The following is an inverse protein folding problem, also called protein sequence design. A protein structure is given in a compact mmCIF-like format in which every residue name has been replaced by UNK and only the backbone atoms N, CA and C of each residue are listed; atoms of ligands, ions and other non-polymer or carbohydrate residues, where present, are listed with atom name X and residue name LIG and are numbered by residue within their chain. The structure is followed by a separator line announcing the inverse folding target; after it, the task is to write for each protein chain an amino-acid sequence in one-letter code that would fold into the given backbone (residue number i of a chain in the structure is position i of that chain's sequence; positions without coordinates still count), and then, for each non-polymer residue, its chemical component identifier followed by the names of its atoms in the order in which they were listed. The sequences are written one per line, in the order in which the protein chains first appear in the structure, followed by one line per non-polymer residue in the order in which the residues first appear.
data_IF_768826178876
#
_entry.id   IF_768826178876
#
_cell.length_a   1.000
_cell.length_b   1.000
_cell.length_c   1.000
_cell.angle_alpha   90.00
_cell.angle_beta   90.00
_cell.angle_gamma   90.00
#
_symmetry.space_group_name_H-M   'P 1'
#
loop_
_entity.id
_entity.type
_entity.pdbx_description
1 polymer ?
#
# COMPACT_ATOMS: atom_id res chain seq x y z
N UNK A 1 5.04 -3.23 -9.16
CA UNK A 1 3.82 -1.91 -8.61
C UNK A 1 4.23 -1.21 -7.85
N UNK A 2 3.92 0.00 -8.69
CA UNK A 2 4.93 1.11 -7.82
C UNK A 2 3.51 2.07 -6.90
N UNK A 3 3.85 2.18 -5.78
CA UNK A 3 2.45 2.76 -4.86
C UNK A 3 1.64 3.75 -5.40
N UNK A 4 2.15 4.75 -6.48
CA UNK A 4 1.73 5.42 -7.31
C UNK A 4 0.48 4.96 -7.94
N UNK A 5 0.52 3.96 -8.42
CA UNK A 5 -0.34 3.16 -9.28
C UNK A 5 -2.11 3.39 -8.70
N UNK A 6 -1.75 3.26 -7.52
CA UNK A 6 -3.68 2.39 -7.14
C UNK A 6 -3.79 4.05 -6.90
N UNK A 7 -3.65 5.06 -6.43
CA UNK A 7 -4.83 6.49 -6.32
C UNK A 7 -4.88 6.56 -7.64
N UNK A 8 -4.50 6.79 -8.74
CA UNK A 8 -4.97 7.09 -10.05
C UNK A 8 -5.89 5.56 -10.54
N UNK A 9 -5.88 4.10 -10.25
CA UNK A 9 -7.40 3.68 -10.68
C UNK A 9 -8.55 4.47 -9.63
N UNK A 10 -8.29 4.76 -8.68
CA UNK A 10 -9.76 5.69 -8.35
C UNK A 10 -9.72 6.59 -8.92
N UNK A 11 -9.25 7.31 -9.44
CA UNK A 11 -8.76 8.96 -10.08
C UNK A 11 -9.30 8.88 -11.77
N UNK A 12 -8.87 7.63 -12.04
CA UNK A 12 -9.73 7.36 -13.21
C UNK A 12 -11.22 6.25 -13.44
N UNK A 13 -11.38 6.10 -12.04
CA UNK A 13 -12.76 5.56 -11.93
C UNK A 13 -14.14 6.67 -11.50
N UNK A 14 -13.29 7.63 -11.11
CA UNK A 14 -14.24 9.10 -11.25
C UNK A 14 -14.21 9.77 -12.44
N UNK A 15 -13.29 9.99 -13.30
CA UNK A 15 -13.16 10.68 -14.57
C UNK A 15 -14.06 10.11 -15.35
N UNK A 16 -14.08 8.29 -15.94
CA UNK A 16 -14.85 7.98 -16.50
C UNK A 16 -16.78 7.46 -15.58
N UNK A 17 -16.40 8.47 -14.62
CA UNK A 17 -18.31 8.48 -13.80
C UNK A 17 -18.72 7.50 -13.44
N UNK A 18 -17.84 5.97 -12.87
CA UNK A 18 -18.26 4.64 -12.85
C UNK A 18 -18.40 4.73 -11.12
N UNK A 19 -19.55 5.18 -10.28
CA UNK A 19 -19.70 4.64 -9.07
C UNK A 19 -19.04 3.47 -8.85
N UNK A 20 -19.28 2.39 -9.69
CA UNK A 20 -18.73 1.20 -9.33
C UNK A 20 -17.43 0.64 -9.36
N UNK A 21 -17.02 1.57 -10.21
CA UNK A 21 -15.60 1.36 -10.14
C UNK A 21 -14.71 1.81 -9.18
N UNK A 22 -15.33 3.36 -8.67
CA UNK A 22 -15.08 3.70 -7.30
C UNK A 22 -15.36 2.79 -6.25
N UNK A 23 -16.07 2.64 -6.26
CA UNK A 23 -16.44 1.91 -4.83
C UNK A 23 -15.42 0.07 -4.62
N UNK A 24 -15.35 -0.08 -6.24
CA UNK A 24 -14.21 -1.61 -6.22
C UNK A 24 -13.31 -1.16 -5.60
N UNK A 25 -12.18 -0.29 -6.60
CA UNK A 25 -11.05 0.13 -6.29
C UNK A 25 -10.84 0.87 -4.96
N UNK A 26 -12.00 1.90 -4.20
CA UNK A 26 -11.75 1.50 -2.93
C UNK A 26 -11.64 0.77 -1.58
N UNK A 27 -12.75 -0.24 -2.12
CA UNK A 27 -12.14 -1.19 -1.21
C UNK A 27 -11.34 -2.33 -1.64
N UNK A 28 -10.66 -2.20 -2.80
CA UNK A 28 -9.25 -2.69 -3.09
C UNK A 28 -8.32 -1.91 -2.12
N UNK A 29 -8.29 -1.03 -2.15
CA UNK A 29 -7.11 0.10 -1.62
C UNK A 29 -7.31 0.04 -0.17
N UNK A 30 -8.60 -0.20 0.59
CA UNK A 30 -9.02 -0.10 1.94
C UNK A 30 -8.40 -1.88 2.76
N UNK A 31 -8.81 -2.43 2.01
CA UNK A 31 -9.02 -4.17 2.17
C UNK A 31 -7.72 -5.19 1.68
N UNK A 32 -7.75 -5.49 0.23
CA UNK A 32 -6.55 -5.52 -0.51
C UNK A 32 -5.54 -5.67 -0.51
N UNK A 33 -4.79 -4.33 -0.21
CA UNK A 33 -3.52 -3.84 -0.22
C UNK A 33 -3.00 -4.14 1.22
N UNK A 34 -3.46 -3.69 2.50
CA UNK A 34 -3.02 -3.93 3.59
C UNK A 34 -2.82 -5.35 3.83
N UNK A 35 -4.17 -6.17 3.35
CA UNK A 35 -3.45 -7.38 3.76
C UNK A 35 -2.88 -8.20 2.61
N UNK A 36 -2.45 -7.69 1.25
CA UNK A 36 -1.23 -7.97 0.61
C UNK A 36 0.16 -7.42 1.19
N UNK A 37 -0.04 -6.49 1.82
CA UNK A 37 1.10 -5.60 2.50
C UNK A 37 1.86 -6.46 3.58
N UNK A 38 1.30 -7.14 4.20
CA UNK A 38 1.32 -7.91 5.55
C UNK A 38 1.84 -9.15 4.89
N UNK A 39 1.53 -9.84 4.19
CA UNK A 39 2.29 -10.99 3.25
C UNK A 39 3.37 -11.07 2.99
N UNK A 40 3.08 -9.86 2.16
CA UNK A 40 4.75 -9.49 1.28
C UNK A 40 5.73 -9.44 2.60
N UNK A 41 5.52 -8.38 3.71
CA UNK A 41 6.70 -7.96 4.66
C UNK A 41 7.08 -9.27 5.52
N UNK A 42 5.98 -9.85 5.69
CA UNK A 42 5.68 -11.43 6.53
C UNK A 42 7.26 -12.11 5.34
N UNK A 43 6.94 -12.15 4.10
CA UNK A 43 8.14 -12.98 3.16
C UNK A 43 9.20 -12.12 3.57
N UNK A 44 9.03 -11.05 3.40
CA UNK A 44 10.46 -10.10 3.43
C UNK A 44 11.32 -10.12 4.61
N UNK A 45 10.78 -10.04 5.90
CA UNK A 45 11.66 -10.50 6.87
C UNK A 45 12.07 -11.85 7.04
N UNK A 46 11.55 -13.21 6.24
CA UNK A 46 11.92 -14.22 6.06
C UNK A 46 13.41 -14.43 5.07
N UNK A 47 13.25 -13.40 3.97
CA UNK A 47 14.47 -13.61 3.16
C UNK A 47 15.53 -12.82 4.10
N UNK A 48 14.96 -11.44 4.55
CA UNK A 48 15.93 -10.55 4.78
C UNK A 48 16.47 -10.36 6.26
N UNK A 49 15.43 -10.90 7.03
CA UNK A 49 15.65 -11.03 8.58
C UNK A 49 15.45 -9.43 9.26
N UNK A 50 16.48 -10.01 10.51
CA UNK A 50 17.04 -8.33 10.84
C UNK A 50 17.36 -7.12 10.49
N UNK A 51 17.89 -7.49 9.03
CA UNK A 51 17.99 -6.44 7.98
C UNK A 51 16.64 -5.30 7.55
N UNK A 52 16.22 -6.10 6.85
CA UNK A 52 14.18 -5.88 6.91
C UNK A 52 13.68 -5.25 8.13
N UNK A 53 14.02 -5.93 9.05
CA UNK A 53 13.32 -4.95 10.33
C UNK A 53 14.13 -3.82 10.69
N UNK A 54 14.60 -3.71 10.32
CA UNK A 54 15.61 -2.17 10.49
C UNK A 54 15.34 -1.43 9.61
N UNK A 55 14.94 -1.34 8.36
CA UNK A 55 14.65 -1.16 7.35
C UNK A 55 12.77 -0.30 7.81
N UNK A 56 11.98 -1.38 7.80
CA UNK A 56 11.07 -0.97 8.70
C UNK A 56 10.76 0.02 9.98
N UNK A 57 11.48 -0.34 10.36
CA UNK A 57 11.61 0.66 11.99
C UNK A 57 12.46 2.59 11.33
N UNK A 58 12.19 2.24 10.27
CA UNK A 58 12.61 3.49 9.28
C UNK A 58 11.93 4.26 7.75
N UNK A 59 11.35 3.57 7.98
CA UNK A 59 10.28 3.40 6.43
C UNK A 59 8.77 3.57 7.15
N UNK A 60 7.57 4.09 6.66
CA UNK A 60 6.34 3.64 6.61
C UNK A 60 6.04 2.86 5.50
N UNK A 61 5.18 1.77 5.57
CA UNK A 61 4.74 0.34 4.42
C UNK A 61 3.87 1.65 2.81
N UNK A 62 2.82 2.27 3.85
CA UNK A 62 2.06 3.14 2.52
C UNK A 62 2.24 4.47 2.76
N UNK A 63 2.20 4.95 3.73
CA UNK A 63 2.40 6.75 4.02
C UNK A 63 3.94 6.64 4.67
N UNK A 64 4.85 7.67 4.40
CA UNK A 64 6.49 7.76 5.38
C UNK A 64 6.29 7.69 6.87
N UNK A 65 7.10 7.59 7.48
CA UNK A 65 7.02 8.03 9.01
C UNK A 65 7.26 9.32 8.80
N UNK A 66 6.36 10.15 9.98
CA UNK A 66 6.57 11.63 9.76
C UNK A 66 7.68 11.46 10.64
N UNK A 67 9.30 12.24 10.75
CA UNK A 67 10.15 12.10 11.69
C UNK A 67 9.93 13.11 12.51
N UNK A 68 9.56 13.41 13.89
CA UNK A 68 8.96 14.60 14.71
C UNK A 68 10.61 15.09 14.82
N UNK A 69 11.18 15.94 14.50
CA UNK A 69 12.66 16.83 14.98
C UNK A 69 12.47 16.92 16.89
#
# INVERSE_FOLDING_TARGET
QSTGEFPLFVALAFAINSWFLVIVMAAHMIIYMPIMIYFEEKDLIRRFGDKYRDYQKRTGAIFPKIRKN
#
